data_IF_040293359205
#
_entry.id   IF_040293359205
#
_cell.length_a   1.000
_cell.length_b   1.000
_cell.length_c   1.000
_cell.angle_alpha   90.00
_cell.angle_beta   90.00
_cell.angle_gamma   90.00
#
_symmetry.space_group_name_H-M   'P 1'
#
loop_
_entity.id
_entity.type
_entity.pdbx_description
1 polymer ?
#
# COMPACT_ATOMS: atom_id res chain seq x y z
N UNK A 1 -4.58 -2.52 6.69
CA UNK A 1 -4.75 -2.51 5.31
C UNK A 1 -4.53 -1.51 4.59
N UNK A 2 -5.51 -0.11 4.89
CA UNK A 2 -5.66 1.18 4.16
C UNK A 2 -3.84 1.57 4.27
N UNK A 3 -2.99 1.19 4.90
CA UNK A 3 -1.66 2.15 5.20
C UNK A 3 -0.95 1.39 3.99
N UNK A 4 -1.31 -0.29 3.21
CA UNK A 4 -0.46 -0.81 2.40
C UNK A 4 -1.10 -0.70 1.13
N UNK A 5 -2.50 -0.22 0.81
CA UNK A 5 -4.02 -1.09 -0.22
C UNK A 5 -4.27 0.41 -0.23
N UNK A 6 -4.17 1.04 -1.63
CA UNK A 6 -4.97 2.00 -2.18
C UNK A 6 -5.70 1.24 -2.64
N UNK A 7 -7.12 1.83 -1.99
CA UNK A 7 -8.40 1.05 -2.95
C UNK A 7 -9.05 1.81 -4.00
N UNK A 8 -9.30 0.57 -4.40
CA UNK A 8 -9.57 0.89 -6.26
C UNK A 8 -8.64 0.83 -7.26
N UNK A 9 -7.28 1.55 -6.54
CA UNK A 9 -6.26 1.85 -7.36
C UNK A 9 -5.25 0.23 -7.76
N UNK A 10 -4.53 -0.09 -6.22
CA UNK A 10 -3.62 -1.24 -5.85
C UNK A 10 -4.18 -2.72 -5.68
N UNK A 11 -5.23 -2.04 -5.23
CA UNK A 11 -6.20 -3.71 -4.23
C UNK A 11 -7.71 -2.77 -4.04
N UNK A 12 -8.83 -3.74 -3.60
CA UNK A 12 -10.03 -3.33 -2.36
C UNK A 12 -9.96 -3.70 -1.07
N UNK A 13 -10.41 -2.44 -0.57
CA UNK A 13 -10.84 -3.01 1.36
C UNK A 13 -12.46 -2.47 1.13
N UNK A 14 -12.37 -4.29 1.36
CA UNK A 14 -13.85 -4.56 1.65
C UNK A 14 -14.35 -4.65 3.16
N UNK A 15 -15.19 -4.66 3.86
CA UNK A 15 -15.71 -5.08 4.68
C UNK A 15 -15.93 -6.50 4.88
N UNK A 16 -16.75 -7.08 4.23
CA UNK A 16 -17.32 -8.10 3.97
C UNK A 16 -17.27 -9.00 2.92
N UNK A 17 -17.75 -10.41 2.93
CA UNK A 17 -17.50 -11.64 1.94
C UNK A 17 -18.47 -10.93 0.69
N UNK A 18 -19.75 -10.51 0.51
CA UNK A 18 -19.99 -9.96 -0.61
C UNK A 18 -19.61 -8.79 -1.38
N UNK A 19 -19.33 -8.13 -0.49
CA UNK A 19 -18.25 -6.96 -1.18
C UNK A 19 -17.15 -7.55 -1.71
N UNK A 20 -16.64 -8.44 -1.41
CA UNK A 20 -14.98 -9.12 -1.63
C UNK A 20 -15.23 -9.86 -3.40
N UNK A 21 -16.88 -10.06 -3.23
CA UNK A 21 -17.16 -10.62 -4.72
C UNK A 21 -17.49 -9.86 -5.27
N UNK A 22 -17.85 -9.07 -5.02
CA UNK A 22 -17.95 -7.61 -6.05
C UNK A 22 -16.65 -6.98 -6.64
N UNK A 23 -15.92 -6.92 -5.50
CA UNK A 23 -14.64 -6.26 -5.71
C UNK A 23 -13.98 -7.48 -6.76
N UNK A 24 -13.57 -8.89 -6.88
CA UNK A 24 -13.02 -9.95 -7.56
C UNK A 24 -13.72 -9.25 -9.04
N UNK A 25 -14.94 -9.20 -9.41
CA UNK A 25 -15.35 -8.96 -10.79
C UNK A 25 -14.72 -7.37 -11.40
N UNK A 26 -14.20 -6.86 -10.02
CA UNK A 26 -13.61 -5.21 -10.72
C UNK A 26 -12.05 -5.82 -10.90
N UNK A 27 -11.32 -6.56 -11.12
CA UNK A 27 -9.83 -6.83 -11.10
C UNK A 27 -9.40 -6.59 -11.91
N UNK A 28 -9.88 -6.42 -13.32
CA UNK A 28 -9.80 -5.99 -14.20
C UNK A 28 -9.35 -4.55 -14.80
N UNK A 29 -9.80 -3.97 -13.44
CA UNK A 29 -9.57 -1.86 -13.51
C UNK A 29 -8.12 -1.92 -12.61
N UNK A 30 -7.66 -3.10 -12.37
CA UNK A 30 -6.49 -2.93 -11.24
C UNK A 30 -5.39 -2.95 -12.35
N UNK A 31 -4.44 -1.30 -12.59
CA UNK A 31 -3.26 -1.73 -13.48
C UNK A 31 -1.84 -2.45 -12.25
N UNK A 32 -1.36 -3.23 -12.87
CA UNK A 32 -0.39 -4.02 -12.18
C UNK A 32 0.83 -3.20 -12.00
N UNK A 33 0.73 -2.28 -13.12
CA UNK A 33 2.39 -1.29 -12.83
C UNK A 33 1.97 -0.67 -11.89
N UNK A 34 0.69 0.25 -11.62
CA UNK A 34 0.58 0.59 -10.56
C UNK A 34 0.39 0.09 -9.13
N UNK A 35 0.55 -0.91 -8.70
CA UNK A 35 0.80 -1.89 -7.88
C UNK A 35 2.40 -1.44 -7.76
N UNK A 36 2.88 -2.19 -8.56
CA UNK A 36 4.52 -2.06 -8.54
C UNK A 36 5.04 -0.84 -8.16
N UNK A 37 4.61 0.56 -8.99
CA UNK A 37 4.85 1.60 -8.54
C UNK A 37 4.69 2.37 -7.32
N UNK A 38 3.84 1.55 -6.95
CA UNK A 38 3.19 1.98 -4.76
C UNK A 38 4.07 1.34 -4.08
N UNK A 39 4.86 -0.26 -4.52
CA UNK A 39 5.53 -0.64 -3.46
C UNK A 39 7.09 0.04 -3.92
N UNK A 40 7.58 0.10 -5.28
CA UNK A 40 8.62 1.01 -5.43
C UNK A 40 9.31 2.32 -4.58
N UNK A 41 8.12 3.42 -4.22
CA UNK A 41 7.57 4.72 -4.08
C UNK A 41 7.56 4.54 -2.56
N UNK A 42 7.02 3.69 -2.13
CA UNK A 42 6.55 3.54 -0.60
C UNK A 42 7.35 2.87 0.87
N UNK A 43 7.39 1.39 0.22
CA UNK A 43 8.03 0.48 0.75
C UNK A 43 9.29 -0.57 0.33
N UNK A 44 10.03 0.57 -0.05
CA UNK A 44 11.56 0.24 -0.26
C UNK A 44 12.59 0.07 1.11
N UNK A 45 13.57 -0.67 1.22
CA UNK A 45 14.45 -0.62 2.31
C UNK A 45 15.31 0.48 2.58
N UNK A 46 15.45 1.55 1.64
CA UNK A 46 15.71 2.97 1.70
C UNK A 46 14.69 4.33 2.48
N UNK A 47 13.88 3.78 2.06
CA UNK A 47 13.11 4.49 3.28
C UNK A 47 12.37 4.27 4.58
N UNK A 48 12.43 2.78 4.44
CA UNK A 48 12.21 1.92 5.66
C UNK A 48 13.73 2.78 7.00
N UNK A 49 14.60 2.16 6.55
CA UNK A 49 16.00 2.78 6.79
C UNK A 49 16.04 4.28 7.24
N UNK A 50 15.72 5.25 6.02
CA UNK A 50 15.77 7.08 6.25
C UNK A 50 14.73 7.00 7.29
N UNK A 51 13.46 6.19 7.57
CA UNK A 51 12.45 6.82 8.06
C UNK A 51 13.30 6.26 9.69
N UNK A 52 13.65 5.12 9.85
CA UNK A 52 14.07 4.76 11.21
C UNK A 52 14.97 5.80 11.85
N UNK A 53 16.08 6.25 10.81
CA UNK A 53 17.64 7.02 11.42
C UNK A 53 16.61 8.07 11.84
N UNK A 54 16.06 9.24 10.91
CA UNK A 54 15.16 9.96 11.15
C UNK A 54 14.35 10.18 12.85
N UNK A 55 13.66 8.75 13.01
CA UNK A 55 13.00 9.08 14.46
C UNK A 55 14.33 8.69 15.35
N UNK A 56 15.18 8.05 15.22
CA UNK A 56 16.08 8.15 16.35
C UNK A 56 16.93 9.21 16.78
N UNK A 57 17.01 9.75 15.60
CA UNK A 57 17.59 11.22 15.64
C UNK A 57 16.81 11.87 16.15
N UNK A 58 15.48 12.29 16.66
CA UNK A 58 14.88 13.09 17.26
C UNK A 58 14.44 12.64 18.47
N UNK A 59 14.85 11.12 18.61
CA UNK A 59 14.75 10.98 19.95
C UNK A 59 15.99 11.18 20.75
N UNK A 60 17.43 11.94 20.50
CA UNK A 60 18.20 11.56 20.44
C UNK A 60 18.87 13.45 21.03
N UNK A 61 18.16 13.69 20.40
CA UNK A 61 17.94 15.32 20.17
C UNK A 61 17.17 15.74 21.14
#
# INVERSE_FOLDING_TARGET
VPEVVVDGKTGFIVKDKDEMVGAIKKIDSIKRLDCRRHVEQNFTLKQMVDKYEKLYQRLTN
#
